data_IF_421734028566
#
_entry.id   IF_421734028566
#
_cell.length_a   1.000
_cell.length_b   1.000
_cell.length_c   1.000
_cell.angle_alpha   90.00
_cell.angle_beta   90.00
_cell.angle_gamma   90.00
#
_symmetry.space_group_name_H-M   'P 1'
#
loop_
_entity.id
_entity.type
_entity.pdbx_description
1 polymer ?
#
# COMPACT_ATOMS: atom_id res chain seq x y z
N UNK A 1 -3.54 30.27 4.15
CA UNK A 1 -3.06 29.79 4.85
C UNK A 1 -1.84 30.59 4.77
N UNK A 2 -1.05 30.64 3.78
CA UNK A 2 0.42 31.52 3.80
C UNK A 2 0.55 32.52 5.24
N UNK A 3 -0.49 33.51 5.03
CA UNK A 3 -0.82 34.36 6.15
C UNK A 3 -1.01 34.55 7.25
N UNK A 4 -1.66 33.20 8.01
CA UNK A 4 -1.78 32.58 9.11
C UNK A 4 -0.88 32.53 10.45
N UNK A 5 -0.17 32.48 10.06
CA UNK A 5 1.47 32.37 10.91
C UNK A 5 1.54 30.94 12.00
N UNK A 6 1.23 30.40 10.87
CA UNK A 6 0.89 28.44 11.12
C UNK A 6 0.91 27.84 10.64
N UNK A 7 1.81 26.58 10.39
CA UNK A 7 1.35 25.67 9.70
C UNK A 7 -0.16 25.23 9.61
N UNK A 8 -0.32 24.63 7.86
CA UNK A 8 -1.53 24.02 7.81
C UNK A 8 -1.20 23.43 6.55
N UNK A 9 -1.69 21.94 6.82
CA UNK A 9 -1.83 21.26 5.71
C UNK A 9 -2.83 21.10 5.01
N UNK A 10 -3.02 21.61 3.55
CA UNK A 10 -4.28 21.73 2.60
C UNK A 10 -4.58 20.38 1.76
N UNK A 11 -5.40 19.72 2.12
CA UNK A 11 -6.10 18.68 1.78
C UNK A 11 -7.34 18.98 0.84
N UNK A 12 -7.08 18.72 -0.81
CA UNK A 12 -7.94 19.16 -1.27
C UNK A 12 -9.14 17.64 -1.67
N UNK A 13 -10.53 18.13 -1.36
CA UNK A 13 -10.96 16.28 -1.65
C UNK A 13 -12.03 16.96 -3.02
N UNK A 14 -11.96 17.70 -3.84
CA UNK A 14 -13.18 17.65 -5.33
C UNK A 14 -13.92 16.52 -6.04
N UNK A 15 -13.16 14.89 -5.82
CA UNK A 15 -13.18 14.20 -6.01
C UNK A 15 -11.94 13.55 -6.58
N UNK A 16 -11.94 12.69 -7.79
CA UNK A 16 -10.63 12.38 -7.86
C UNK A 16 -9.71 13.30 -9.09
N UNK A 17 -8.69 13.78 -8.49
CA UNK A 17 -7.99 14.72 -9.19
C UNK A 17 -7.47 13.97 -10.27
N UNK A 18 -7.03 15.31 -11.22
CA UNK A 18 -6.59 14.77 -12.85
C UNK A 18 -5.05 14.28 -13.13
N UNK A 19 -4.96 13.71 -13.45
CA UNK A 19 -3.06 13.81 -13.17
C UNK A 19 -2.60 14.90 -13.87
N UNK A 20 -2.83 15.10 -15.17
CA UNK A 20 -2.89 16.03 -16.14
C UNK A 20 -2.47 17.56 -14.89
N UNK A 21 -3.40 17.56 -14.32
CA UNK A 21 -2.82 18.84 -13.19
C UNK A 21 -1.91 18.47 -11.86
N UNK A 22 -0.98 17.28 -12.11
CA UNK A 22 -0.28 16.89 -11.03
C UNK A 22 0.64 17.86 -10.37
N UNK A 23 1.29 18.42 -11.35
CA UNK A 23 2.06 19.96 -11.21
C UNK A 23 1.35 20.95 -10.34
N UNK A 24 0.16 21.40 -10.52
CA UNK A 24 -0.60 22.53 -9.71
C UNK A 24 -0.86 21.62 -8.40
N UNK A 25 -1.38 20.41 -7.75
CA UNK A 25 -1.37 19.97 -6.15
C UNK A 25 -0.19 20.16 -6.03
N UNK A 26 0.83 19.40 -6.64
CA UNK A 26 2.08 19.01 -5.49
C UNK A 26 2.80 20.63 -5.39
N UNK A 27 2.45 22.02 -6.42
CA UNK A 27 2.89 22.94 -6.41
C UNK A 27 1.81 23.55 -4.76
N UNK A 28 0.87 23.58 -4.59
CA UNK A 28 -0.24 23.88 -3.85
C UNK A 28 -1.02 23.59 -2.83
N UNK A 29 -1.22 22.25 -2.47
CA UNK A 29 -1.72 21.54 -1.66
C UNK A 29 -0.69 20.51 -1.24
N UNK A 30 -0.71 19.66 -0.25
CA UNK A 30 0.05 19.13 0.71
C UNK A 30 -0.57 17.37 0.18
N UNK A 31 -1.92 17.35 -0.08
CA UNK A 31 -2.92 16.01 0.19
C UNK A 31 -3.49 16.12 -1.28
N UNK A 32 -4.55 15.33 -2.30
CA UNK A 32 -5.22 15.26 -2.92
C UNK A 32 -5.89 14.15 -2.84
N UNK A 33 -7.45 14.40 -3.14
CA UNK A 33 -8.12 12.59 -3.39
C UNK A 33 -7.88 12.45 -4.64
N UNK A 34 -7.12 11.13 -4.63
CA UNK A 34 -7.40 10.44 -6.39
C UNK A 34 -8.40 9.68 -6.62
N UNK A 35 -9.30 9.47 -5.79
CA UNK A 35 -10.79 8.82 -6.24
C UNK A 35 -11.95 9.46 -5.79
N UNK A 36 -13.47 9.19 -6.03
CA UNK A 36 -14.52 9.88 -5.30
C UNK A 36 -14.64 9.16 -4.22
N UNK A 37 -15.22 9.30 -3.27
CA UNK A 37 -15.56 8.50 -1.92
C UNK A 37 -15.47 7.07 -2.03
N UNK A 38 -14.38 6.85 -1.07
CA UNK A 38 -14.18 5.41 -1.14
C UNK A 38 -14.51 4.85 -0.32
N UNK A 39 -15.60 3.79 -0.36
CA UNK A 39 -16.23 2.89 0.54
C UNK A 39 -16.21 1.03 0.50
N UNK A 40 -16.08 0.45 1.36
CA UNK A 40 -15.93 -1.15 2.05
C UNK A 40 -16.92 -1.61 0.59
N UNK A 41 -16.34 -1.66 -0.34
CA UNK A 41 -16.50 -2.36 -1.77
C UNK A 41 -15.42 -3.20 -2.57
N UNK A 42 -15.14 -4.00 -2.96
CA UNK A 42 -13.82 -4.55 -3.75
C UNK A 42 -13.54 -4.10 -4.82
N UNK A 43 -14.34 -4.00 -5.60
CA UNK A 43 -14.50 -3.30 -6.84
C UNK A 43 -13.51 -1.86 -6.86
N UNK A 44 -14.13 -1.62 -5.86
CA UNK A 44 -13.33 0.60 -5.39
C UNK A 44 -12.08 -0.08 -4.77
N UNK A 45 -11.96 -0.86 -4.31
CA UNK A 45 -10.46 -1.26 -3.74
C UNK A 45 -9.59 -1.93 -5.10
N UNK A 46 -10.65 -2.79 -5.94
CA UNK A 46 -9.30 -3.51 -7.14
C UNK A 46 -9.12 -1.77 -7.80
N UNK A 47 -9.89 -0.84 -8.18
CA UNK A 47 -9.73 -0.24 -8.95
C UNK A 47 -8.67 0.83 -8.26
N UNK A 48 -8.78 0.43 -6.90
CA UNK A 48 -7.44 1.75 -6.61
C UNK A 48 -6.13 1.70 -7.13
N UNK A 49 -5.64 0.00 -6.87
CA UNK A 49 -4.76 -0.47 -7.85
C UNK A 49 -4.12 0.40 -8.98
N UNK A 50 -5.06 0.74 -10.23
CA UNK A 50 -4.40 1.70 -10.93
C UNK A 50 -4.49 3.02 -10.73
N UNK A 51 -5.42 3.41 -9.50
CA UNK A 51 -5.46 5.00 -9.56
C UNK A 51 -4.10 5.03 -8.82
N UNK A 52 -3.13 4.21 -8.16
CA UNK A 52 -1.91 3.97 -7.48
C UNK A 52 -0.93 4.47 -8.53
N UNK A 53 -1.42 3.17 -8.89
CA UNK A 53 -0.26 2.87 -10.67
C UNK A 53 -0.25 4.38 -10.73
N UNK A 54 -1.44 4.94 -11.40
CA UNK A 54 -1.37 6.28 -12.14
C UNK A 54 -0.62 7.65 -11.18
N UNK A 55 -0.66 7.54 -10.07
CA UNK A 55 -0.14 8.65 -9.08
C UNK A 55 0.97 8.49 -8.34
N UNK A 56 1.63 6.93 -8.62
CA UNK A 56 2.84 6.16 -8.15
C UNK A 56 4.27 7.58 -8.21
N UNK A 57 4.46 7.89 -8.97
CA UNK A 57 5.24 9.28 -9.29
C UNK A 57 5.18 10.38 -9.08
N UNK A 58 4.31 11.18 -8.03
CA UNK A 58 3.69 12.33 -7.55
C UNK A 58 3.64 12.02 -6.01
N UNK A 59 4.21 10.49 -5.32
CA UNK A 59 4.33 10.57 -4.27
C UNK A 59 5.72 11.18 -3.11
N UNK A 60 5.36 12.30 -2.51
CA UNK A 60 7.05 13.10 -1.59
C UNK A 60 6.59 13.41 -0.59
N UNK A 61 7.86 13.71 0.25
CA UNK A 61 7.36 14.98 0.93
C UNK A 61 7.08 16.33 1.14
N UNK A 62 5.41 15.98 1.85
CA UNK A 62 4.79 17.11 1.56
C UNK A 62 3.61 17.22 0.33
N UNK A 63 3.88 15.72 -0.31
CA UNK A 63 2.78 15.92 -1.40
C UNK A 63 2.19 14.25 -1.45
N UNK A 64 1.08 14.41 -1.20
CA UNK A 64 0.06 12.89 -0.77
C UNK A 64 -0.71 13.06 -1.60
N UNK A 65 -0.81 11.58 -2.65
CA UNK A 65 -1.71 11.38 -3.50
C UNK A 65 -2.92 10.13 -2.37
N UNK A 66 -3.69 11.07 -2.12
CA UNK A 66 -4.82 10.54 -0.99
C UNK A 66 -6.19 9.40 -1.68
N UNK A 67 -5.89 8.05 -0.80
CA UNK A 67 -6.32 7.21 -1.67
C UNK A 67 -8.06 7.33 -0.40
N UNK A 68 -8.17 8.28 -0.20
CA UNK A 68 -9.49 8.62 1.06
C UNK A 68 -9.30 7.29 2.36
N UNK A 69 -10.39 7.57 2.92
CA UNK A 69 -10.36 6.93 4.46
C UNK A 69 -10.84 5.57 4.76
N UNK A 70 -10.05 4.81 5.33
CA UNK A 70 -10.51 3.52 5.76
C UNK A 70 -11.11 3.52 6.22
N UNK A 71 -12.30 2.52 5.48
CA UNK A 71 -13.78 1.65 5.86
C UNK A 71 -13.27 0.65 6.98
N UNK A 72 -13.01 0.96 8.11
CA UNK A 72 -12.68 -0.24 8.93
C UNK A 72 -13.74 -0.29 10.28
N UNK A 73 -13.75 -1.45 10.77
CA UNK A 73 -14.39 -1.74 11.93
C UNK A 73 -16.17 -1.13 12.28
N UNK A 74 -16.39 -0.31 12.60
CA UNK A 74 -17.82 0.23 13.10
C UNK A 74 -17.92 1.39 11.92
N UNK A 75 -19.06 1.68 11.36
CA UNK A 75 -19.38 2.19 10.44
C UNK A 75 -20.58 3.43 10.90
N UNK A 76 -20.62 3.94 9.96
CA UNK A 76 -22.14 4.89 10.13
C UNK A 76 -22.89 5.23 11.10
N UNK A 77 -21.96 5.27 12.39
CA UNK A 77 -22.28 5.80 13.42
C UNK A 77 -22.56 7.39 13.77
N UNK A 78 -23.95 7.59 14.15
CA UNK A 78 -24.42 9.43 13.50
C UNK A 78 -24.24 10.10 11.96
N UNK A 79 -24.10 8.70 11.43
CA UNK A 79 -24.22 8.93 9.79
C UNK A 79 -24.31 8.28 8.81
N UNK A 80 -25.88 7.88 8.87
CA UNK A 80 -26.02 6.80 8.42
C UNK A 80 -26.51 5.51 9.17
N UNK A 81 -26.89 3.88 8.25
CA UNK A 81 -26.89 3.11 8.76
C UNK A 81 -25.89 2.85 10.01
N UNK A 82 -25.46 2.35 10.73
CA UNK A 82 -24.66 1.89 11.45
C UNK A 82 -24.33 0.16 11.32
N UNK A 83 -23.54 -0.23 11.14
CA UNK A 83 -22.66 -1.20 10.50
C UNK A 83 -21.25 -1.60 10.71
N UNK A 84 -20.97 -3.17 10.61
CA UNK A 84 -19.56 -3.49 10.33
C UNK A 84 -18.95 -3.02 9.08
N UNK A 85 -17.73 -3.38 8.70
CA UNK A 85 -17.21 -2.90 7.09
C UNK A 85 -17.84 -4.15 7.13
N UNK A 86 -18.08 -4.22 5.41
CA UNK A 86 -18.28 -5.10 4.32
C UNK A 86 -16.67 -6.46 3.82
N UNK A 87 -15.43 -5.14 4.05
CA UNK A 87 -14.42 -6.19 3.72
C UNK A 87 -14.26 -7.29 4.61
N UNK A 88 -13.67 -8.04 3.97
CA UNK A 88 -13.37 -9.30 4.49
C UNK A 88 -11.93 -9.39 5.24
N UNK A 89 -11.59 -10.08 6.40
CA UNK A 89 -10.09 -9.53 6.82
C UNK A 89 -9.05 -9.56 5.74
N UNK A 90 -9.10 -10.22 4.49
CA UNK A 90 -8.36 -10.35 3.76
C UNK A 90 -8.48 -9.04 2.81
N UNK A 91 -9.11 -8.39 2.31
CA UNK A 91 -9.18 -7.44 1.74
C UNK A 91 -9.00 -6.26 2.50
N UNK A 92 -9.26 -6.14 4.22
CA UNK A 92 -8.63 -5.03 4.83
C UNK A 92 -7.24 -4.97 4.89
N UNK A 93 -6.84 -6.53 4.85
CA UNK A 93 -4.86 -6.58 4.78
C UNK A 93 -4.78 -6.11 3.78
N UNK A 94 -5.27 -5.84 2.41
CA UNK A 94 -5.18 -5.60 1.28
C UNK A 94 -4.88 -4.06 1.00
N UNK A 95 -6.35 -3.45 1.18
CA UNK A 95 -6.40 -2.68 1.32
C UNK A 95 -4.87 -1.98 2.37
N UNK A 96 -5.20 -2.27 3.18
CA UNK A 96 -3.88 -1.35 4.18
C UNK A 96 -2.36 -1.59 4.25
N UNK A 97 -2.29 -2.67 2.86
CA UNK A 97 -1.00 -2.96 2.63
C UNK A 97 -0.80 -2.23 1.29
N UNK A 98 -1.73 -1.89 0.46
CA UNK A 98 -1.77 -0.89 -0.77
C UNK A 98 -1.16 0.48 -0.18
N UNK A 99 -2.17 1.50 0.53
CA UNK A 99 -2.09 2.42 1.09
C UNK A 99 -0.63 2.50 1.77
N UNK A 100 0.00 1.40 2.49
CA UNK A 100 1.09 1.89 3.52
C UNK A 100 2.47 1.68 2.10
N UNK A 101 2.65 1.16 1.52
CA UNK A 101 3.44 1.16 0.40
C UNK A 101 3.22 1.87 -0.89
N UNK A 102 1.86 2.89 -1.21
CA UNK A 102 1.48 3.68 -1.61
C UNK A 102 2.03 4.87 -1.06
N UNK A 103 2.07 4.70 0.21
CA UNK A 103 2.17 5.96 0.71
C UNK A 103 1.08 7.14 1.26
N UNK A 104 -0.16 6.20 1.09
CA UNK A 104 -1.35 7.62 0.81
C UNK A 104 -1.57 7.70 2.59
N UNK A 105 -2.04 9.10 2.70
CA UNK A 105 -2.44 9.13 3.98
C UNK A 105 -3.49 8.49 4.27
N UNK A 106 -3.16 8.46 5.84
CA UNK A 106 -4.30 6.96 6.47
C UNK A 106 -5.14 8.09 7.12
N UNK A 107 -6.29 7.93 6.96
CA UNK A 107 -7.58 8.55 7.62
C UNK A 107 -8.47 7.58 7.89
N UNK A 108 -8.55 7.17 8.84
CA UNK A 108 -9.51 6.02 9.06
C UNK A 108 -11.18 6.50 9.31
N UNK A 109 -12.25 6.04 8.61
CA UNK A 109 -13.58 5.86 8.39
C UNK A 109 -14.22 5.49 9.79
N UNK A 110 -13.45 4.84 10.80
CA UNK A 110 -14.18 4.08 11.68
C UNK A 110 -14.63 4.72 13.03
N UNK A 111 -16.01 4.54 14.04
CA UNK A 111 -15.84 4.92 15.51
C UNK A 111 -14.42 4.25 16.03
N UNK A 112 -14.00 4.64 16.41
CA UNK A 112 -12.72 4.92 17.26
C UNK A 112 -12.85 4.10 19.00
N UNK A 113 -14.09 4.30 19.03
CA UNK A 113 -14.26 4.49 20.15
C UNK A 113 -15.19 2.56 20.09
N UNK A 114 -15.51 1.99 19.19
CA UNK A 114 -16.00 0.94 18.86
C UNK A 114 -14.76 -0.12 18.08
N UNK A 115 -13.50 0.13 18.23
CA UNK A 115 -12.97 -0.47 17.51
C UNK A 115 -12.56 -2.00 18.29
N UNK A 116 -12.56 -3.24 17.35
CA UNK A 116 -12.13 -4.62 18.21
C UNK A 116 -10.86 -5.07 18.02
N UNK A 117 -10.41 -5.43 18.80
CA UNK A 117 -9.16 -6.05 18.78
C UNK A 117 -8.83 -6.77 17.49
N UNK A 118 -9.42 -6.78 16.57
CA UNK A 118 -8.31 -7.74 15.31
C UNK A 118 -8.07 -6.03 14.00
N UNK A 119 -9.56 -5.31 14.00
CA UNK A 119 -8.96 -3.69 13.18
C UNK A 119 -8.04 -3.02 13.98
N UNK A 120 -7.84 -2.78 15.95
CA UNK A 120 -6.98 -2.43 16.35
C UNK A 120 -5.22 -2.91 15.85
N UNK A 121 -4.76 -4.24 15.91
CA UNK A 121 -4.19 -5.22 15.61
C UNK A 121 -3.60 -4.43 14.21
N UNK A 122 -4.93 -4.43 12.97
CA UNK A 122 -4.40 -4.07 11.50
C UNK A 122 -3.56 -3.08 11.68
N UNK A 123 -4.54 -1.95 12.36
CA UNK A 123 -4.01 -0.62 12.49
C UNK A 123 -2.87 -0.16 13.45
N UNK A 124 -2.48 -0.98 13.95
CA UNK A 124 -1.18 -0.81 14.83
C UNK A 124 0.25 -1.68 14.33
N UNK A 125 -0.41 -2.66 12.90
CA UNK A 125 0.93 -3.05 12.87
C UNK A 125 2.03 -2.26 12.29
N UNK A 126 3.30 -2.34 12.94
CA UNK A 126 4.54 -1.08 13.35
C UNK A 126 5.06 -1.44 12.02
N UNK A 127 5.38 -3.14 11.49
CA UNK A 127 6.24 -3.42 10.21
C UNK A 127 5.54 -2.91 9.29
N UNK A 128 4.42 -2.79 9.12
CA UNK A 128 3.60 -2.28 7.83
C UNK A 128 3.32 -0.81 8.08
N UNK A 129 3.40 -0.11 8.60
CA UNK A 129 3.23 1.21 9.14
C UNK A 129 4.82 2.16 8.81
N UNK A 130 5.62 0.96 9.02
CA UNK A 130 7.17 1.30 8.62
C UNK A 130 7.26 2.10 7.14
N UNK A 131 6.61 1.25 6.61
CA UNK A 131 6.44 1.85 4.42
C UNK A 131 5.69 3.19 4.66
N UNK A 132 5.07 4.01 4.95
CA UNK A 132 4.50 5.06 5.29
C UNK A 132 5.15 6.11 6.05
N UNK A 133 5.68 5.19 7.13
CA UNK A 133 6.60 6.69 8.19
C UNK A 133 7.86 6.84 7.81
N UNK A 134 8.66 6.11 7.07
CA UNK A 134 10.05 5.96 6.53
C UNK A 134 10.00 6.68 4.79
N UNK A 135 11.41 6.63 4.33
CA UNK A 135 11.46 7.24 2.79
C UNK A 135 11.40 6.18 2.18
N UNK A 136 10.60 5.76 1.69
CA UNK A 136 10.15 4.26 0.99
C UNK A 136 9.81 5.25 -0.43
N UNK A 137 10.73 4.29 -1.48
CA UNK A 137 9.86 4.80 -2.55
C UNK A 137 9.63 3.80 -3.16
N UNK A 138 8.14 3.34 -3.33
CA UNK A 138 7.60 2.35 -4.39
C UNK A 138 7.16 2.67 -5.55
N UNK A 139 7.19 1.21 -6.50
CA UNK A 139 6.73 0.92 -7.90
C UNK A 139 5.94 -0.19 -7.91
N UNK A 140 4.79 -0.05 -8.74
CA UNK A 140 3.80 -0.95 -9.16
C UNK A 140 4.92 -1.34 -10.47
N UNK A 141 5.07 -3.19 -10.43
CA UNK A 141 6.04 -3.74 -10.82
C UNK A 141 5.00 -4.34 -12.06
N UNK A 142 3.80 -4.83 -11.36
CA UNK A 142 3.13 -5.81 -12.46
C UNK A 142 1.56 -5.05 -11.94
N UNK A 143 0.46 -4.90 -12.84
CA UNK A 143 -1.19 -5.24 -12.76
C UNK A 143 -1.50 -5.50 -13.57
N UNK A 144 -2.14 -6.65 -13.32
CA UNK A 144 -3.21 -7.34 -14.59
C UNK A 144 -5.12 -7.83 -13.97
N UNK A 145 -5.95 -8.29 -14.21
CA UNK A 145 -7.12 -8.30 -14.04
C UNK A 145 -6.77 -9.14 -12.46
N UNK A 146 -6.26 -10.29 -12.58
CA UNK A 146 -6.12 -11.17 -11.47
C UNK A 146 -5.01 -10.42 -10.09
N UNK A 147 -4.11 -10.15 -10.62
CA UNK A 147 -3.09 -9.66 -9.53
C UNK A 147 -1.95 -8.51 -9.41
N UNK A 148 -1.75 -7.70 -8.51
CA UNK A 148 -0.89 -7.23 -8.09
C UNK A 148 0.16 -7.40 -7.91
N UNK A 149 1.58 -6.57 -8.59
CA UNK A 149 2.63 -6.88 -7.91
C UNK A 149 3.35 -5.19 -7.32
N UNK A 150 4.04 -5.09 -5.69
CA UNK A 150 4.43 -3.74 -5.62
C UNK A 150 5.51 -3.95 -5.39
N UNK A 151 6.69 -3.30 -4.93
CA UNK A 151 7.88 -3.03 -4.67
C UNK A 151 8.21 -1.54 -3.93
N UNK A 152 8.81 -1.76 -2.74
CA UNK A 152 9.58 -0.42 -2.59
C UNK A 152 10.88 -0.73 -1.38
N UNK A 153 11.73 0.76 -2.04
CA UNK A 153 13.36 0.67 -1.21
C UNK A 153 12.93 1.46 -0.18
N UNK A 154 13.51 1.69 0.72
CA UNK A 154 14.09 2.61 2.05
C UNK A 154 14.84 3.22 1.68
N UNK A 155 15.16 4.09 1.09
CA UNK A 155 16.21 5.10 0.83
C UNK A 155 17.06 5.26 2.14
N UNK A 156 17.19 5.21 3.04
CA UNK A 156 17.98 5.41 4.63
C UNK A 156 18.91 3.87 4.74
N UNK A 157 17.81 3.15 4.95
CA UNK A 157 17.75 1.64 5.25
C UNK A 157 18.57 0.91 3.92
N UNK A 158 18.57 1.51 3.16
CA UNK A 158 18.20 0.30 1.39
C UNK A 158 18.27 -0.86 1.75
N UNK A 159 16.89 -1.35 2.41
CA UNK A 159 15.72 -2.17 2.96
C UNK A 159 14.91 -2.41 1.74
N UNK A 160 14.37 -3.35 0.87
CA UNK A 160 13.79 -3.83 0.04
C UNK A 160 12.58 -4.92 0.25
N UNK A 161 11.36 -3.89 0.04
CA UNK A 161 10.00 -4.91 0.25
C UNK A 161 9.45 -5.62 -0.97
N UNK A 162 8.76 -6.38 -0.84
CA UNK A 162 7.51 -6.51 -2.10
C UNK A 162 6.25 -6.54 -1.47
N UNK A 163 5.10 -6.61 -2.56
CA UNK A 163 4.05 -6.96 -1.97
C UNK A 163 3.11 -7.23 -3.23
N UNK A 164 2.50 -8.55 -2.57
CA UNK A 164 2.26 -9.42 -3.53
C UNK A 164 0.15 -9.56 -3.65
N UNK A 165 -0.18 -9.21 -4.80
CA UNK A 165 -1.47 -8.99 -4.41
C UNK A 165 -2.78 -10.07 -5.38
N UNK A 166 -3.23 -10.93 -4.53
CA UNK A 166 -4.45 -11.34 -5.14
C UNK A 166 -5.43 -10.93 -5.60
N UNK A 167 -5.69 -9.95 -7.09
CA UNK A 167 -7.22 -9.50 -7.26
C UNK A 167 -8.14 -10.73 -7.78
N UNK A 168 -8.00 -11.80 -7.84
CA UNK A 168 -9.12 -12.28 -8.49
C UNK A 168 -9.66 -13.32 -7.39
N UNK A 169 -11.38 -13.83 -8.00
CA UNK A 169 -12.10 -14.40 -6.88
C UNK A 169 -11.71 -16.10 -6.86
N UNK A 170 -10.45 -16.35 -7.23
CA UNK A 170 -9.91 -17.84 -7.17
C UNK A 170 -8.58 -17.74 -6.14
N UNK A 171 -8.19 -18.67 -5.57
CA UNK A 171 -7.29 -18.92 -5.19
C UNK A 171 -5.83 -18.69 -5.77
N UNK A 172 -4.90 -17.98 -6.14
CA UNK A 172 -4.40 -17.90 -6.99
C UNK A 172 -2.14 -17.52 -6.69
N UNK A 173 -1.31 -18.29 -7.23
CA UNK A 173 0.07 -17.98 -6.95
C UNK A 173 0.10 -17.28 -7.28
N UNK A 174 0.56 -16.00 -7.00
CA UNK A 174 1.37 -14.67 -7.51
C UNK A 174 2.81 -14.75 -6.99
N UNK A 175 3.64 -14.25 -8.06
CA UNK A 175 5.26 -14.50 -8.18
C UNK A 175 6.01 -13.43 -8.26
N UNK A 176 7.42 -12.61 -8.24
CA UNK A 176 7.98 -11.65 -8.52
C UNK A 176 9.22 -12.30 -8.79
N UNK A 177 9.86 -12.32 -9.70
CA UNK A 177 11.65 -12.16 -9.93
C UNK A 177 12.38 -10.76 -9.14
N UNK A 178 13.32 -11.99 -8.51
CA UNK A 178 14.38 -10.82 -8.20
C UNK A 178 15.10 -9.56 -8.68
N UNK A 179 14.90 -10.60 -10.12
CA UNK A 179 16.04 -9.65 -11.73
C UNK A 179 15.04 -8.36 -11.14
N UNK A 180 13.35 -8.34 -11.84
CA UNK A 180 12.30 -7.04 -11.67
C UNK A 180 12.45 -6.33 -10.33
N UNK A 181 12.64 -6.75 -9.20
CA UNK A 181 13.49 -5.99 -7.97
C UNK A 181 14.40 -5.12 -8.38
N UNK A 182 15.44 -5.74 -8.72
CA UNK A 182 17.11 -4.99 -8.88
C UNK A 182 17.21 -4.47 -10.13
N UNK A 183 16.00 -4.67 -11.44
CA UNK A 183 16.10 -3.87 -12.15
C UNK A 183 15.25 -2.24 -12.09
N UNK A 184 14.25 -2.72 -10.66
CA UNK A 184 13.35 -1.34 -10.41
C UNK A 184 14.10 -0.42 -9.61
N UNK A 185 15.13 -1.07 -8.65
CA UNK A 185 15.81 -0.12 -7.69
C UNK A 185 17.25 0.15 -8.00
N UNK A 186 17.22 0.11 -9.55
CA UNK A 186 19.24 0.15 -9.65
C UNK A 186 20.24 -0.93 -8.66
N UNK A 187 19.69 -1.94 -8.26
CA UNK A 187 20.88 -2.45 -7.32
C UNK A 187 21.33 -3.24 -8.09
N UNK A 188 22.97 -2.83 -8.01
CA UNK A 188 23.26 -3.59 -9.08
C UNK A 188 23.79 -5.62 -8.63
N UNK A 189 23.69 -6.58 -9.27
CA UNK A 189 23.87 -7.58 -9.41
C UNK A 189 25.42 -7.79 -9.15
N UNK A 190 25.54 -8.28 -7.31
CA UNK A 190 26.97 -8.75 -6.77
C UNK A 190 26.65 -10.27 -7.34
N UNK A 191 27.59 -10.32 -8.58
CA UNK A 191 28.06 -12.07 -9.19
C UNK A 191 27.29 -12.98 -9.55
N UNK A 192 27.17 -12.72 -10.64
CA UNK A 192 26.76 -14.30 -11.26
C UNK A 192 26.66 -15.82 -10.70
N UNK A 193 25.84 -15.58 -9.41
CA UNK A 193 25.52 -16.72 -8.97
C UNK A 193 24.08 -17.13 -8.96
N UNK A 194 23.75 -18.55 -10.07
CA UNK A 194 22.52 -18.57 -9.71
C UNK A 194 21.95 -18.94 -8.61
N UNK A 195 22.18 -19.33 -7.77
CA UNK A 195 21.02 -19.54 -6.37
C UNK A 195 21.17 -18.61 -5.36
N UNK A 196 20.81 -17.32 -5.52
CA UNK A 196 20.74 -16.56 -4.31
C UNK A 196 19.98 -16.83 -3.22
N UNK A 197 20.24 -17.09 -1.74
CA UNK A 197 19.38 -17.63 -0.95
C UNK A 197 19.14 -16.02 0.02
N UNK A 198 17.90 -15.64 0.32
CA UNK A 198 16.65 -14.91 0.76
C UNK A 198 16.30 -15.55 1.91
N UNK A 199 16.45 -14.61 3.09
CA UNK A 199 15.10 -14.72 3.97
C UNK A 199 14.07 -13.33 3.96
N UNK A 200 12.69 -14.04 3.28
CA UNK A 200 11.57 -13.28 3.90
C UNK A 200 10.99 -13.00 4.52
N UNK A 201 11.21 -11.84 5.20
CA UNK A 201 10.33 -11.40 6.51
C UNK A 201 8.83 -10.74 6.34
N UNK A 202 8.04 -11.36 6.86
CA UNK A 202 6.43 -11.68 6.35
C UNK A 202 5.95 -10.21 7.37
N UNK A 203 5.72 -9.22 7.08
CA UNK A 203 5.38 -7.79 7.94
C UNK A 203 4.31 -7.95 8.63
N UNK A 204 3.10 -8.86 8.22
CA UNK A 204 2.21 -9.33 8.82
C UNK A 204 1.98 -10.33 9.76
N UNK A 205 2.83 -11.16 9.61
CA UNK A 205 2.94 -12.48 10.65
C UNK A 205 4.28 -12.29 11.51
N UNK A 206 5.36 -11.40 10.83
CA UNK A 206 6.81 -11.25 11.70
C UNK A 206 7.16 -12.81 11.45
N UNK A 207 6.90 -13.43 10.70
CA UNK A 207 7.68 -14.78 10.55
C UNK A 207 8.89 -14.88 9.23
N UNK A 208 9.70 -15.41 9.55
CA UNK A 208 10.78 -15.58 8.60
C UNK A 208 10.41 -16.87 7.85
N UNK A 209 10.43 -16.72 6.56
CA UNK A 209 11.18 -17.74 5.63
C UNK A 209 12.42 -17.76 4.48
N UNK A 210 12.79 -18.70 4.57
CA UNK A 210 13.83 -18.73 3.79
C UNK A 210 14.12 -19.54 2.67
N UNK A 211 14.37 -19.17 1.10
CA UNK A 211 14.01 -19.19 -0.22
C UNK A 211 15.58 -19.44 -0.85
N UNK A 212 15.75 -20.14 -1.70
CA UNK A 212 16.56 -20.35 -2.68
C UNK A 212 15.91 -20.12 -4.07
N UNK A 213 16.63 -18.93 -5.15
CA UNK A 213 16.06 -19.09 -6.15
C UNK A 213 15.94 -17.93 -6.45
N UNK A 214 15.08 -17.35 -8.08
CA UNK A 214 14.89 -15.95 -8.52
C UNK A 214 13.85 -15.73 -8.23
N UNK A 215 13.07 -16.53 -8.39
CA UNK A 215 11.28 -16.09 -8.14
C UNK A 215 10.88 -16.54 -6.57
N UNK A 216 10.30 -15.27 -6.01
CA UNK A 216 9.64 -15.10 -4.67
C UNK A 216 8.18 -15.73 -5.46
N UNK A 217 7.32 -16.23 -4.93
CA UNK A 217 6.21 -16.52 -4.97
C UNK A 217 5.34 -16.72 -3.23
N UNK A 218 4.30 -16.37 -3.36
CA UNK A 218 2.79 -17.05 -2.95
C UNK A 218 1.29 -17.65 -2.81
N UNK A 219 1.62 -18.74 -2.49
CA UNK A 219 -0.18 -18.94 -3.09
C UNK A 219 -1.08 -18.13 -2.12
N UNK A 220 -2.17 -17.27 -2.22
CA UNK A 220 -2.48 -16.15 -2.03
C UNK A 220 -4.69 -17.19 -2.13
N UNK A 221 -4.83 -16.97 -1.02
CA UNK A 221 -6.40 -17.29 -1.31
C UNK A 221 -7.28 -15.76 -1.96
N UNK A 222 -8.38 -15.94 -2.72
CA UNK A 222 -9.02 -14.92 -2.80
C UNK A 222 -8.99 -13.43 -1.77
N UNK A 223 -8.37 -12.52 -2.54
CA UNK A 223 -8.38 -11.14 -2.53
C UNK A 223 -7.41 -11.06 -0.80
N UNK A 224 -6.32 -11.62 -0.99
CA UNK A 224 -5.31 -12.00 -0.18
C UNK A 224 -4.00 -11.24 -0.50
N UNK A 225 -3.21 -11.03 0.37
CA UNK A 225 -1.74 -10.29 -0.04
C UNK A 225 -1.18 -10.85 0.61
N UNK A 226 0.09 -10.76 0.22
CA UNK A 226 1.21 -10.79 1.35
C UNK A 226 2.27 -9.43 0.79
N UNK A 227 3.42 -9.12 2.06
CA UNK A 227 4.32 -8.17 2.29
C UNK A 227 5.60 -8.62 2.52
N UNK A 228 6.55 -9.12 1.83
CA UNK A 228 8.05 -9.09 2.68
C UNK A 228 8.91 -8.07 2.53
N UNK A 229 9.90 -7.94 4.19
CA UNK A 229 11.08 -7.73 3.49
C UNK A 229 12.01 -8.41 3.22
N UNK A 230 12.47 -8.01 2.30
CA UNK A 230 13.64 -8.85 1.81
C UNK A 230 15.48 -8.91 2.16
N UNK A 231 15.61 -10.07 3.17
CA UNK A 231 16.80 -9.96 3.68
C UNK A 231 18.11 -10.62 2.45
N UNK A 232 18.95 -10.21 1.94
CA UNK A 232 20.19 -10.76 1.54
C UNK A 232 21.01 -11.19 2.33
N UNK A 233 21.66 -12.80 2.47
CA UNK A 233 22.57 -13.25 3.14
C UNK A 233 24.39 -13.21 2.01
#
# INVERSE_FOLDING_TARGET
>A
IQRCGRPIVLSLSPGPALIEHAWHYEKYANMWRITDDFWDHWDLLKDMFHRCELWQNHVSEGCWPDCDMLPLGTLGKGFGEERTTRFTAEEQKTMMTLWCIFGSPMMLGAELTLLDQETLALLTNREVLHLLNSDCHARQIRLDDDCAVWAARDAKTGDVYAALFNLSDETATVSVQLEELTETFGLSENDGDSTVSVTLHDLWSGCDTNTTGTTLSSELITHACVIWKILRH
#
